data_IF_926707916455
#
_entry.id   IF_926707916455
#
_cell.length_a   1.000
_cell.length_b   1.000
_cell.length_c   1.000
_cell.angle_alpha   90.00
_cell.angle_beta   90.00
_cell.angle_gamma   90.00
#
_symmetry.space_group_name_H-M   'P 1'
#
loop_
_entity.id
_entity.type
_entity.pdbx_description
1 polymer ?
#
# COMPACT_ATOMS: atom_id res chain seq x y z
N UNK A 1 8.79 18.47 17.37
CA UNK A 1 8.11 19.04 16.29
C UNK A 1 7.23 18.09 15.26
N UNK A 2 6.10 18.75 14.79
CA UNK A 2 5.41 17.91 13.89
C UNK A 2 5.22 18.40 12.58
N UNK A 3 5.02 18.24 11.36
CA UNK A 3 5.05 18.69 10.22
C UNK A 3 3.43 17.75 9.59
N UNK A 4 2.88 18.73 8.75
CA UNK A 4 1.56 18.54 8.41
C UNK A 4 1.84 19.18 7.22
N UNK A 5 1.41 17.79 6.44
CA UNK A 5 1.47 17.96 4.72
C UNK A 5 0.20 17.31 3.68
N UNK A 6 0.19 18.29 2.28
CA UNK A 6 -1.15 17.96 1.79
C UNK A 6 -0.52 17.14 0.91
N UNK A 7 -1.17 16.64 -0.12
CA UNK A 7 -0.89 15.61 -1.45
C UNK A 7 0.41 16.33 -2.05
N UNK A 8 1.84 15.75 -2.50
CA UNK A 8 2.43 16.38 -3.42
C UNK A 8 3.09 17.04 -2.53
N UNK A 9 2.80 17.29 -1.56
CA UNK A 9 4.09 18.12 -0.11
C UNK A 9 5.52 16.63 -0.10
N UNK A 10 6.52 17.15 0.17
CA UNK A 10 7.49 17.02 0.43
C UNK A 10 8.44 17.01 1.67
N UNK A 11 9.24 16.54 2.34
CA UNK A 11 9.78 16.62 3.54
C UNK A 11 10.92 16.17 3.13
N UNK A 12 12.35 16.76 3.58
CA UNK A 12 13.63 15.88 3.22
C UNK A 12 14.34 16.14 4.57
N UNK A 13 14.60 15.08 5.39
CA UNK A 13 15.33 15.32 6.55
C UNK A 13 16.62 14.09 7.19
N UNK A 14 17.62 14.45 7.14
CA UNK A 14 18.74 13.22 7.54
C UNK A 14 18.96 12.57 6.32
N UNK A 15 18.49 12.72 5.12
CA UNK A 15 18.66 12.37 3.91
C UNK A 15 17.80 11.17 3.50
N UNK A 16 16.47 11.44 4.36
CA UNK A 16 15.40 11.15 3.79
C UNK A 16 14.62 12.03 3.16
N UNK A 17 13.81 11.59 2.04
CA UNK A 17 12.80 12.32 1.92
C UNK A 17 11.59 11.56 1.53
N UNK A 18 10.48 12.40 2.18
CA UNK A 18 9.26 11.52 2.04
C UNK A 18 8.13 12.35 1.71
N UNK A 19 7.56 12.02 0.68
CA UNK A 19 6.43 12.40 -0.12
C UNK A 19 5.04 12.28 0.49
N UNK A 20 3.80 12.72 0.22
CA UNK A 20 2.89 12.45 0.60
C UNK A 20 2.19 12.44 -0.49
N UNK A 21 1.40 11.43 -0.63
CA UNK A 21 0.74 10.87 -2.79
C UNK A 21 -0.46 10.56 -1.92
N UNK A 22 -1.56 10.96 -2.88
CA UNK A 22 -3.05 10.28 -2.76
C UNK A 22 -3.09 9.58 -2.43
N UNK A 23 -4.26 8.49 -2.30
CA UNK A 23 -4.87 7.78 -2.38
C UNK A 23 -6.33 7.63 -2.26
N UNK A 24 -7.22 6.84 -2.71
CA UNK A 24 -8.67 6.53 -2.97
C UNK A 24 -9.07 5.88 -1.51
N UNK A 25 -9.34 7.17 -0.06
CA UNK A 25 -9.70 6.33 0.71
C UNK A 25 -10.67 7.69 1.27
N UNK A 26 -10.85 7.33 2.51
CA UNK A 26 -11.16 8.64 3.29
C UNK A 26 -10.86 8.56 4.73
N UNK A 27 -11.25 9.44 5.73
CA UNK A 27 -10.47 9.85 7.08
C UNK A 27 -12.46 9.77 7.98
N UNK A 28 -11.97 9.23 9.24
CA UNK A 28 -13.44 9.46 10.34
C UNK A 28 -12.75 9.03 11.05
N UNK A 29 -13.15 9.72 12.40
CA UNK A 29 -13.00 9.71 13.86
C UNK A 29 -14.72 10.08 14.51
N UNK A 30 -15.10 9.52 14.96
CA UNK A 30 -16.78 10.01 15.33
C UNK A 30 -17.55 10.83 14.49
N UNK A 31 -17.75 12.44 14.67
CA UNK A 31 -18.32 12.89 13.99
C UNK A 31 -17.44 13.74 13.14
N UNK A 32 -16.05 13.78 12.90
CA UNK A 32 -15.15 14.28 12.02
C UNK A 32 -15.05 13.54 11.01
N UNK A 33 -16.05 13.03 10.06
CA UNK A 33 -15.68 13.04 8.73
C UNK A 33 -14.85 13.62 7.86
N UNK A 34 -13.96 13.26 7.31
CA UNK A 34 -12.91 13.24 6.00
C UNK A 34 -12.36 15.14 6.73
N UNK A 35 -12.11 15.22 8.04
CA UNK A 35 -11.07 16.26 8.45
C UNK A 35 -9.88 16.24 8.24
N UNK A 36 -9.78 15.22 8.67
CA UNK A 36 -8.38 14.80 8.36
C UNK A 36 -7.56 14.12 6.83
N UNK A 37 -6.32 14.62 6.71
CA UNK A 37 -6.10 14.44 4.80
C UNK A 37 -5.42 13.07 5.47
N UNK A 38 -6.22 11.71 4.24
CA UNK A 38 -5.33 10.17 3.75
C UNK A 38 -4.72 10.20 2.67
N UNK A 39 -3.77 9.31 2.65
CA UNK A 39 -3.05 9.32 1.73
C UNK A 39 -2.29 8.37 1.65
N UNK A 40 -1.03 8.11 0.42
CA UNK A 40 -0.40 6.69 0.49
C UNK A 40 1.52 8.14 0.60
N UNK A 41 2.51 6.94 0.76
CA UNK A 41 3.86 7.87 1.45
C UNK A 41 4.52 7.09 0.60
N UNK A 42 5.54 7.95 -0.27
CA UNK A 42 6.81 7.70 -0.93
C UNK A 42 8.30 8.23 -0.31
N UNK A 43 9.07 7.26 0.00
CA UNK A 43 10.18 7.45 0.36
C UNK A 43 11.52 7.31 -0.59
N UNK A 44 12.75 8.06 -0.56
CA UNK A 44 13.41 8.06 -1.30
C UNK A 44 13.10 7.52 -2.97
N UNK A 45 11.62 7.67 -2.99
CA UNK A 45 11.40 7.43 -4.75
C UNK A 45 11.35 5.92 -4.86
N UNK A 46 12.03 5.19 -4.01
CA UNK A 46 12.12 3.65 -3.73
C UNK A 46 10.93 3.05 -3.55
N UNK A 47 10.84 3.42 -1.99
CA UNK A 47 9.79 2.66 -1.78
C UNK A 47 8.39 3.43 -1.40
N UNK A 48 7.42 2.51 -2.04
CA UNK A 48 6.20 3.26 -1.98
C UNK A 48 4.85 2.52 -0.75
N UNK A 49 4.08 3.21 0.08
CA UNK A 49 3.70 2.68 0.59
C UNK A 49 1.89 3.27 0.91
N UNK A 50 1.24 2.39 0.31
CA UNK A 50 -0.30 2.61 -0.08
C UNK A 50 -1.18 3.67 0.71
N UNK A 51 -0.86 2.88 1.95
CA UNK A 51 -1.64 3.13 2.47
C UNK A 51 -3.32 2.79 2.96
N UNK A 52 -4.20 2.85 3.39
CA UNK A 52 -5.94 1.98 2.58
C UNK A 52 -5.74 2.94 1.28
N UNK A 53 -6.23 2.23 0.24
CA UNK A 53 -6.23 2.45 -0.83
C UNK A 53 -6.75 1.42 -2.10
N UNK A 54 -7.98 2.23 -2.61
CA UNK A 54 -8.38 1.38 -3.91
C UNK A 54 -7.92 2.00 -5.43
N UNK A 55 -7.65 0.74 -6.38
CA UNK A 55 -7.28 0.76 -7.51
C UNK A 55 -8.29 2.16 -8.07
N UNK A 56 -7.80 3.03 -8.56
CA UNK A 56 -8.69 4.08 -9.39
C UNK A 56 -7.21 4.54 -10.81
N UNK A 57 -7.65 5.02 -11.80
CA UNK A 57 -6.37 5.22 -12.75
C UNK A 57 -6.48 6.57 -12.73
N UNK A 58 -7.21 7.47 -12.00
CA UNK A 58 -6.99 9.17 -11.74
C UNK A 58 -5.83 9.48 -10.32
N UNK A 59 -5.74 8.26 -9.87
CA UNK A 59 -4.94 8.02 -8.05
C UNK A 59 -3.37 7.69 -8.81
N UNK A 60 -3.33 6.99 -9.34
CA UNK A 60 -2.81 5.99 -10.26
C UNK A 60 -1.32 6.83 -11.25
N UNK A 61 -2.33 7.63 -11.94
CA UNK A 61 -1.29 8.32 -13.24
C UNK A 61 -0.81 9.54 -12.26
N UNK A 62 -1.31 10.23 -11.02
CA UNK A 62 -0.87 11.35 -10.18
C UNK A 62 0.25 10.40 -9.68
N UNK A 63 0.14 9.56 -9.13
CA UNK A 63 1.26 8.50 -8.69
C UNK A 63 2.56 8.25 -9.29
N UNK A 64 2.29 7.84 -10.69
CA UNK A 64 2.99 7.34 -11.40
C UNK A 64 4.16 8.79 -11.86
N UNK A 65 3.42 9.61 -11.71
CA UNK A 65 4.19 11.16 -12.58
C UNK A 65 5.09 11.09 -12.15
N UNK A 66 4.94 11.09 -10.44
CA UNK A 66 5.86 11.54 -9.72
C UNK A 66 7.05 10.88 -8.81
N UNK A 67 6.84 9.24 -8.76
CA UNK A 67 7.41 8.44 -8.11
C UNK A 67 8.02 7.43 -9.57
N UNK A 68 9.07 6.39 -8.86
CA UNK A 68 9.32 5.14 -9.69
C UNK A 68 9.89 3.65 -8.38
N UNK A 69 8.49 3.53 -7.75
CA UNK A 69 9.48 2.66 -6.72
C UNK A 69 9.40 1.08 -7.38
N UNK A 70 10.98 0.71 -5.92
CA UNK A 70 10.96 -0.57 -6.63
C UNK A 70 10.63 -1.22 -5.39
N UNK A 71 9.98 -0.68 -4.55
CA UNK A 71 9.93 -1.70 -3.47
C UNK A 71 8.14 -0.95 -3.14
N UNK A 72 7.14 -1.63 -3.90
CA UNK A 72 5.47 -1.55 -3.49
C UNK A 72 4.77 -2.12 -2.28
N UNK A 73 4.89 -1.58 -1.19
CA UNK A 73 4.41 -1.98 0.00
C UNK A 73 2.74 -2.07 -0.19
N UNK A 74 1.70 -2.55 -0.82
CA UNK A 74 0.32 -2.09 -1.27
C UNK A 74 -0.58 -3.08 -0.29
N UNK A 75 -1.73 -2.53 -0.25
CA UNK A 75 -3.04 -2.61 0.23
C UNK A 75 -3.43 -4.03 0.20
N UNK A 76 -3.89 -5.34 0.26
CA UNK A 76 -4.63 -6.22 -0.35
C UNK A 76 -5.87 -6.80 0.54
N UNK A 77 -5.90 -6.27 1.74
CA UNK A 77 -7.26 -6.63 2.46
C UNK A 77 -8.00 -6.03 2.85
N UNK A 78 -9.00 -6.66 3.35
CA UNK A 78 -10.61 -5.58 3.72
C UNK A 78 -11.03 -5.55 2.80
N UNK A 79 -11.13 -6.13 1.74
CA UNK A 79 -12.05 -5.80 0.54
C UNK A 79 -13.46 -6.10 0.55
N UNK A 80 -14.39 -5.57 0.37
CA UNK A 80 -15.74 -6.06 -0.19
C UNK A 80 -16.55 -5.29 -1.05
N UNK A 81 -17.34 -5.80 -1.78
CA UNK A 81 -18.65 -5.82 -2.82
C UNK A 81 -19.32 -4.10 -2.02
N UNK A 82 -19.27 -4.35 -0.93
CA UNK A 82 -19.76 -2.94 -0.05
C UNK A 82 -19.05 -1.79 -0.13
N UNK A 83 -17.70 -1.47 -0.35
CA UNK A 83 -17.22 -0.89 -0.37
C UNK A 83 -15.91 -0.74 -1.15
N UNK A 84 -16.34 -1.00 -2.45
CA UNK A 84 -15.43 -1.10 -3.65
C UNK A 84 -14.21 -0.40 -3.72
N UNK A 85 -14.52 1.56 -3.47
CA UNK A 85 -14.10 2.40 -3.85
C UNK A 85 -12.90 2.73 -2.30
N UNK A 86 -13.13 1.89 -1.47
CA UNK A 86 -11.90 2.28 -0.35
C UNK A 86 -10.93 1.17 -0.17
N UNK A 87 -11.21 -0.21 -0.77
CA UNK A 87 -10.15 -1.09 -0.17
C UNK A 87 -9.83 -1.85 -1.52
N UNK A 88 -8.27 -2.34 -1.53
CA UNK A 88 -8.33 -3.12 -2.98
C UNK A 88 -8.37 -4.26 -2.62
N UNK A 89 -8.85 -5.11 -3.83
CA UNK A 89 -8.95 -6.41 -3.70
C UNK A 89 -7.46 -7.28 -4.62
N UNK A 90 -7.00 -8.15 -3.90
CA UNK A 90 -5.99 -9.02 -4.38
C UNK A 90 -5.45 -8.76 -5.59
N UNK A 91 -6.69 -8.79 -6.48
CA UNK A 91 -6.41 -8.63 -8.04
C UNK A 91 -6.17 -7.11 -8.40
N UNK A 92 -7.00 -6.55 -7.80
CA UNK A 92 -6.55 -4.86 -7.93
C UNK A 92 -4.82 -4.12 -7.37
N UNK A 93 -4.75 -5.11 -6.41
CA UNK A 93 -3.20 -5.13 -5.49
C UNK A 93 -2.26 -5.44 -6.68
N UNK A 94 -2.44 -6.59 -7.46
CA UNK A 94 -1.42 -6.60 -9.11
C UNK A 94 -1.65 -5.56 -9.95
N UNK A 95 -3.16 -5.27 -10.12
CA UNK A 95 -3.30 -4.57 -11.27
C UNK A 95 -1.95 -2.81 -11.05
N UNK A 96 -2.13 -2.50 -9.70
CA UNK A 96 -1.63 -1.39 -9.51
C UNK A 96 -0.38 -1.58 -9.27
N UNK A 97 0.45 -2.52 -8.46
CA UNK A 97 1.56 -2.60 -8.95
C UNK A 97 2.24 -3.17 -10.30
N UNK A 98 1.55 -3.61 -11.11
CA UNK A 98 1.91 -3.51 -12.63
C UNK A 98 1.97 -2.21 -13.09
N UNK A 99 1.13 -1.49 -12.67
CA UNK A 99 0.91 0.02 -13.18
C UNK A 99 1.80 1.33 -12.49
N UNK A 100 2.37 0.70 -11.30
CA UNK A 100 3.48 1.47 -10.76
C UNK A 100 5.02 0.51 -11.52
N UNK A 101 5.24 -0.15 -12.52
CA UNK A 101 5.81 -0.16 -13.08
C UNK A 101 7.10 -1.22 -11.29
N UNK A 102 6.66 -1.44 -10.61
CA UNK A 102 7.54 -1.85 -9.32
C UNK A 102 7.93 -3.04 -9.44
N UNK A 103 9.32 -3.60 -9.02
CA UNK A 103 9.85 -4.78 -8.63
C UNK A 103 9.79 -5.22 -7.58
N UNK A 104 9.40 -5.25 -6.59
CA UNK A 104 8.66 -5.72 -5.37
C UNK A 104 7.40 -5.25 -5.08
N UNK A 105 6.79 -6.52 -4.76
CA UNK A 105 5.42 -6.30 -4.79
C UNK A 105 5.62 -7.13 -3.08
N UNK A 106 5.12 -5.90 -1.59
CA UNK A 106 4.71 -6.83 -0.49
C UNK A 106 3.28 -6.29 -0.04
N UNK A 107 2.59 -7.22 -0.12
CA UNK A 107 1.45 -6.77 0.32
C UNK A 107 1.23 -6.57 2.02
N UNK A 108 0.27 -5.57 2.42
CA UNK A 108 -0.20 -5.06 4.01
C UNK A 108 -1.25 -5.06 3.62
N UNK A 109 -1.67 -5.37 5.27
CA UNK A 109 -3.23 -5.03 5.28
C UNK A 109 -4.24 -6.22 5.59
N UNK A 110 -3.47 -7.40 5.61
CA UNK A 110 -4.20 -8.90 5.52
C UNK A 110 -3.71 -9.21 7.01
N UNK A 111 -4.17 -10.30 7.83
CA UNK A 111 -3.62 -11.47 8.75
C UNK A 111 -4.00 -10.71 10.18
N UNK A 112 -4.10 -9.47 10.27
CA UNK A 112 -4.63 -9.74 11.93
C UNK A 112 -5.62 -8.75 12.21
N UNK A 113 -6.85 -8.12 11.43
CA UNK A 113 -7.91 -7.72 12.14
C UNK A 113 -9.11 -8.22 10.69
N UNK A 114 -10.45 -8.83 11.34
CA UNK A 114 -11.72 -8.92 10.68
C UNK A 114 -12.66 -7.98 10.62
N UNK A 115 -12.08 -6.84 9.31
CA UNK A 115 -13.07 -5.54 9.06
C UNK A 115 -13.80 -6.39 7.57
N UNK A 116 -13.78 -7.31 6.91
CA UNK A 116 -14.41 -7.63 6.23
C UNK A 116 -14.40 -9.01 6.27
N UNK A 117 -14.93 -9.79 5.42
CA UNK A 117 -16.08 -11.08 4.97
C UNK A 117 -14.79 -12.14 4.35
N UNK A 118 -13.78 -12.05 3.90
CA UNK A 118 -12.85 -12.76 3.52
C UNK A 118 -11.98 -13.61 4.42
N UNK A 119 -11.72 -14.81 4.29
CA UNK A 119 -10.62 -15.52 5.53
C UNK A 119 -9.37 -14.54 5.55
N UNK A 120 -8.77 -14.45 6.92
CA UNK A 120 -7.48 -14.07 7.34
C UNK A 120 -6.32 -13.89 6.27
N UNK A 121 -6.49 -15.46 5.55
CA UNK A 121 -5.26 -15.19 4.93
C UNK A 121 -5.53 -15.58 3.20
N UNK A 122 -6.61 -15.19 2.73
CA UNK A 122 -7.34 -15.35 1.49
C UNK A 122 -6.76 -14.49 0.98
N UNK A 123 -6.41 -12.97 1.30
CA UNK A 123 -5.46 -12.19 0.25
C UNK A 123 -4.18 -12.54 -0.25
N UNK A 124 -3.47 -13.09 0.69
CA UNK A 124 -2.30 -13.54 0.51
C UNK A 124 -2.39 -14.92 -0.30
N UNK A 125 -2.77 -15.51 0.11
CA UNK A 125 -3.15 -17.13 -1.18
C UNK A 125 -3.68 -16.57 -2.75
N UNK A 126 -3.69 -15.28 -2.42
CA UNK A 126 -4.57 -14.70 -3.94
C UNK A 126 -3.17 -14.58 -4.75
N UNK A 127 -2.30 -13.97 -3.94
CA UNK A 127 -0.69 -13.32 -4.49
C UNK A 127 0.21 -14.36 -4.47
N UNK A 128 0.50 -15.12 -3.88
CA UNK A 128 1.55 -16.16 -3.63
C UNK A 128 2.57 -16.62 -4.92
N UNK A 129 1.66 -16.81 -5.79
CA UNK A 129 1.83 -17.39 -7.18
C UNK A 129 2.38 -16.32 -7.83
N UNK A 130 2.64 -14.99 -7.43
CA UNK A 130 3.38 -14.21 -8.26
C UNK A 130 4.97 -13.69 -8.04
N UNK A 131 5.50 -13.97 -9.57
CA UNK A 131 6.63 -13.72 -9.25
C UNK A 131 7.42 -12.78 -8.74
N UNK A 132 6.73 -11.68 -8.18
CA UNK A 132 7.48 -10.47 -7.95
C UNK A 132 7.13 -10.28 -6.82
N UNK A 133 6.09 -11.37 -5.79
CA UNK A 133 5.53 -10.69 -4.57
C UNK A 133 6.02 -11.74 -3.74
N UNK A 134 6.35 -10.97 -2.54
CA UNK A 134 6.85 -10.79 -1.10
C UNK A 134 6.40 -10.68 -0.08
N UNK A 135 6.27 -12.49 0.33
CA UNK A 135 5.00 -12.39 1.96
C UNK A 135 5.49 -12.67 2.75
N UNK A 136 5.85 -11.36 3.88
CA UNK A 136 7.18 -11.99 4.60
C UNK A 136 6.35 -12.12 6.48
N UNK A 137 6.27 -12.87 6.81
CA UNK A 137 6.31 -13.81 8.79
C UNK A 137 6.08 -12.38 9.01
N UNK A 138 4.62 -12.26 9.60
CA UNK A 138 4.36 -11.46 11.11
C UNK A 138 5.09 -11.22 11.74
N UNK A 139 6.30 -10.39 12.57
CA UNK A 139 7.19 -10.60 13.26
C UNK A 139 8.44 -10.58 13.01
N UNK A 140 8.29 -10.93 11.95
CA UNK A 140 9.99 -10.91 11.31
C UNK A 140 10.62 -9.95 10.66
N UNK A 141 11.95 -9.84 10.75
CA UNK A 141 12.35 -8.64 10.07
C UNK A 141 13.34 -8.70 9.16
N UNK A 142 13.05 -8.29 8.02
CA UNK A 142 13.85 -7.99 6.59
C UNK A 142 14.82 -7.10 6.09
N UNK A 143 15.97 -7.37 5.46
CA UNK A 143 16.32 -6.01 5.18
C UNK A 143 16.18 -5.74 3.64
N UNK A 144 15.25 -4.41 3.32
CA UNK A 144 15.25 -4.42 1.33
C UNK A 144 16.50 -4.83 0.87
N UNK A 145 16.27 -5.06 -0.29
CA UNK A 145 17.88 -5.17 -1.07
C UNK A 145 17.87 -7.10 -0.70
N UNK A 146 17.84 -7.85 0.22
CA UNK A 146 17.86 -9.21 0.86
C UNK A 146 17.27 -10.08 0.56
N UNK A 147 15.37 -9.53 -0.04
CA UNK A 147 14.34 -10.18 0.44
C UNK A 147 14.24 -10.89 -1.35
N UNK A 148 14.01 -12.17 -2.00
CA UNK A 148 13.31 -13.01 -2.21
C UNK A 148 12.28 -13.33 -1.89
N UNK A 149 11.93 -14.29 -3.29
CA UNK A 149 10.76 -15.04 -3.01
C UNK A 149 10.78 -16.13 -1.82
N UNK A 150 10.18 -15.70 -0.73
CA UNK A 150 9.63 -16.59 0.73
C UNK A 150 8.91 -17.55 0.30
N UNK A 151 8.79 -18.68 0.93
CA UNK A 151 7.76 -20.00 0.58
C UNK A 151 6.81 -18.80 1.50
N UNK A 152 4.96 -19.22 0.73
CA UNK A 152 4.29 -18.83 2.21
C UNK A 152 4.44 -19.62 3.77
N UNK A 153 4.15 -18.29 4.50
CA UNK A 153 4.37 -18.97 6.09
C UNK A 153 3.08 -19.17 6.75
N UNK A 154 2.11 -19.56 5.88
CA UNK A 154 0.60 -19.52 6.60
C UNK A 154 -0.15 -20.01 7.07
#
# INVERSE_FOLDING_TARGET
MVTEMDWYQEIKENGVKIQLLPARHQSNRFADQNKALWGSYCVNDDIYFSGDNCYCKKTMDAIIARIKPKYCFLECGQYSKYWPDSHSTPKQCIEMFKYLQGQVLIPIHFGRFRLAFHEYNDPVIQLYNEKDVFVGQIGKIYHLGQIGIEQLWL
#
